data_IF_466774312246
#
_entry.id   IF_466774312246
#
_cell.length_a   1.000
_cell.length_b   1.000
_cell.length_c   1.000
_cell.angle_alpha   90.00
_cell.angle_beta   90.00
_cell.angle_gamma   90.00
#
_symmetry.space_group_name_H-M   'P 1'
#
loop_
_entity.id
_entity.type
_entity.pdbx_description
1 polymer ?
#
# COMPACT_ATOMS: atom_id res chain seq x y z
N UNK A 1 0.20 1.05 3.47
CA UNK A 1 -1.54 1.23 2.81
C UNK A 1 -1.16 1.20 1.29
N UNK A 2 -1.54 0.09 0.80
CA UNK A 2 -0.76 -0.33 -1.06
C UNK A 2 -2.12 0.09 -2.14
N UNK A 3 -2.12 0.91 -2.75
CA UNK A 3 -3.24 1.71 -3.76
C UNK A 3 -3.30 1.09 -5.28
N UNK A 4 -4.16 -0.26 -5.31
CA UNK A 4 -3.61 -0.61 -6.79
C UNK A 4 -5.27 -0.31 -7.83
N UNK A 5 -4.62 -0.11 -9.14
CA UNK A 5 -6.09 0.63 -10.05
C UNK A 5 -7.31 0.20 -9.97
N UNK A 6 -6.71 -1.81 -10.43
CA UNK A 6 -8.10 -2.50 -9.96
C UNK A 6 -8.72 -2.95 -9.00
N UNK A 7 -8.83 -2.59 -8.15
CA UNK A 7 -9.42 -2.68 -6.50
C UNK A 7 -10.69 -2.57 -6.52
N UNK A 8 -11.87 -2.86 -6.08
CA UNK A 8 -13.11 -2.27 -6.12
C UNK A 8 -13.22 -1.06 -5.02
N UNK A 9 -12.32 -0.73 -4.37
CA UNK A 9 -12.30 0.46 -4.02
C UNK A 9 -11.30 0.69 -3.23
N UNK A 10 -10.66 2.17 -3.37
CA UNK A 10 -9.40 2.75 -3.17
C UNK A 10 -10.13 3.67 -1.87
N UNK A 11 -8.83 3.81 -1.27
CA UNK A 11 -8.93 4.99 -0.09
C UNK A 11 -8.51 6.32 -0.42
N UNK A 12 -9.55 7.46 0.14
CA UNK A 12 -8.53 8.63 -0.58
C UNK A 12 -7.57 8.37 0.68
N UNK A 13 -6.05 9.36 0.46
CA UNK A 13 -5.03 9.95 1.44
C UNK A 13 -5.25 10.40 3.04
N UNK A 14 -6.04 11.67 2.25
CA UNK A 14 -6.49 12.92 2.91
C UNK A 14 -7.38 12.15 4.36
N UNK A 15 -8.43 11.38 3.98
CA UNK A 15 -9.15 10.68 4.99
C UNK A 15 -8.25 9.65 5.90
N UNK A 16 -7.67 8.69 5.13
CA UNK A 16 -6.77 7.97 6.14
C UNK A 16 -6.15 8.22 6.74
N UNK A 17 -5.16 9.11 6.64
CA UNK A 17 -4.29 10.04 7.73
C UNK A 17 -5.15 10.69 8.59
N UNK A 18 -6.47 11.53 8.37
CA UNK A 18 -7.16 11.98 9.28
C UNK A 18 -7.79 10.23 10.39
N UNK A 19 -8.08 9.37 10.14
CA UNK A 19 -8.28 8.28 10.67
C UNK A 19 -6.96 7.45 10.93
N UNK A 20 -6.17 7.61 10.90
CA UNK A 20 -4.96 6.81 10.74
C UNK A 20 -3.40 7.48 11.16
N UNK A 21 -3.49 8.21 11.97
CA UNK A 21 -2.14 9.45 12.09
C UNK A 21 -0.79 8.94 12.23
N UNK A 22 -0.49 7.63 12.26
CA UNK A 22 0.40 6.53 11.98
C UNK A 22 1.03 5.70 10.92
N UNK A 23 0.05 6.53 9.54
CA UNK A 23 0.60 5.66 8.61
C UNK A 23 2.33 5.87 7.88
N UNK A 24 2.94 5.23 8.21
CA UNK A 24 4.40 5.16 7.94
C UNK A 24 4.58 4.64 6.40
N UNK A 25 3.62 4.19 5.75
CA UNK A 25 4.12 3.14 4.21
C UNK A 25 2.65 4.03 3.43
N UNK A 26 2.80 4.27 2.33
CA UNK A 26 1.96 4.84 1.35
C UNK A 26 2.69 4.64 -0.13
N UNK A 27 1.71 3.90 -1.10
CA UNK A 27 1.91 3.36 -2.45
C UNK A 27 1.10 3.40 -3.12
N UNK A 28 0.75 3.76 -4.40
CA UNK A 28 -0.21 4.17 -5.27
C UNK A 28 0.72 3.29 -6.43
N UNK A 29 -0.12 2.33 -6.92
CA UNK A 29 0.94 0.96 -7.96
C UNK A 29 -0.07 1.69 -9.45
N UNK A 30 0.52 1.18 -10.31
CA UNK A 30 0.26 1.47 -11.93
C UNK A 30 -0.79 0.29 -12.91
N UNK A 31 -0.60 -0.97 -12.23
CA UNK A 31 -1.30 -2.63 -12.03
C UNK A 31 -1.73 -2.97 -11.13
N UNK A 32 -2.51 -3.76 -11.00
CA UNK A 32 -2.76 -5.32 -10.05
C UNK A 32 -4.34 -4.38 -9.68
N UNK A 33 -4.82 -5.30 -8.81
CA UNK A 33 -6.09 -5.09 -8.06
C UNK A 33 -6.69 -5.82 -6.97
N UNK A 34 -7.73 -6.40 -6.88
CA UNK A 34 -8.02 -7.08 -5.43
C UNK A 34 -6.94 -7.65 -4.96
N UNK A 35 -6.33 -8.63 -5.68
CA UNK A 35 -5.31 -10.16 -5.16
C UNK A 35 -4.47 -9.58 -5.79
N UNK A 36 -3.98 -8.68 -5.08
CA UNK A 36 -2.15 -7.97 -5.70
C UNK A 36 -1.04 -9.14 -5.31
N UNK A 37 -1.18 -10.04 -4.57
CA UNK A 37 -0.28 -11.12 -4.39
C UNK A 37 -0.13 -12.08 -5.42
N UNK A 38 -1.90 -12.88 -6.40
CA UNK A 38 -1.69 -13.25 -6.97
C UNK A 38 -1.66 -13.11 -8.20
N UNK A 39 -1.97 -11.43 -8.47
CA UNK A 39 -2.01 -10.55 -9.93
C UNK A 39 -0.43 -9.97 -10.30
N UNK A 40 -0.01 -9.92 -9.31
CA UNK A 40 1.49 -8.78 -9.47
C UNK A 40 2.15 -9.06 -8.33
N UNK A 41 2.57 -10.51 -8.45
CA UNK A 41 3.67 -10.97 -6.99
C UNK A 41 4.32 -10.24 -6.69
N UNK A 42 5.48 -9.88 -8.06
CA UNK A 42 6.72 -9.27 -7.48
C UNK A 42 6.54 -7.25 -6.61
N UNK A 43 5.39 -6.92 -7.46
CA UNK A 43 5.19 -5.64 -7.06
C UNK A 43 4.96 -5.71 -5.66
N UNK A 44 3.66 -6.47 -5.34
CA UNK A 44 3.30 -7.01 -3.70
C UNK A 44 4.10 -7.67 -2.65
N UNK A 45 5.70 -8.07 -3.34
CA UNK A 45 6.69 -8.56 -2.34
C UNK A 45 7.48 -7.03 -2.41
N UNK A 46 7.58 -6.79 -3.41
CA UNK A 46 8.71 -5.08 -3.45
C UNK A 46 8.43 -4.24 -2.32
N UNK A 47 6.52 -4.09 -2.33
CA UNK A 47 5.56 -2.92 -1.33
C UNK A 47 5.83 -3.19 -0.35
N UNK A 48 5.84 -4.76 0.65
CA UNK A 48 5.67 -5.48 1.69
C UNK A 48 7.23 -4.96 2.48
N UNK A 49 8.23 -5.42 1.26
CA UNK A 49 9.58 -5.01 1.83
C UNK A 49 9.89 -3.66 2.17
N UNK A 50 9.36 -2.94 1.24
CA UNK A 50 9.26 -1.25 1.62
C UNK A 50 8.61 -0.91 2.77
N UNK A 51 7.71 -1.44 3.06
CA UNK A 51 6.58 -1.29 4.21
C UNK A 51 7.63 -1.66 5.01
N UNK A 52 7.88 -2.83 5.40
CA UNK A 52 9.19 -3.51 6.74
C UNK A 52 10.31 -2.59 6.92
N UNK A 53 10.77 -1.98 5.74
CA UNK A 53 11.89 -1.21 5.86
C UNK A 53 11.43 0.51 6.21
N UNK A 54 10.34 0.80 6.41
CA UNK A 54 9.73 1.85 6.76
C UNK A 54 9.36 2.14 8.16
N UNK A 55 8.36 0.94 8.67
CA UNK A 55 8.63 0.12 9.78
C UNK A 55 9.63 0.31 10.74
N UNK A 56 10.92 -0.11 10.29
CA UNK A 56 12.24 0.04 11.04
C UNK A 56 12.47 1.10 11.39
N UNK A 57 12.47 2.35 10.52
CA UNK A 57 12.81 3.44 10.62
C UNK A 57 11.86 4.47 11.35
N UNK A 58 10.67 4.10 11.55
CA UNK A 58 9.25 4.98 12.38
C UNK A 58 9.68 4.54 13.89
N UNK A 59 10.62 4.13 13.90
CA UNK A 59 10.40 3.19 15.52
C UNK A 59 11.51 4.87 16.09
#
# INVERSE_FOLDING_TARGET
VAVYPGDPAQPIRRLADRAFPNIVHWSEHERGGHFPAMEEPDLFVADLQAFARALRTSR
#
